data_IF_257312400237
#
_entry.id   IF_257312400237
#
_cell.length_a   1.000
_cell.length_b   1.000
_cell.length_c   1.000
_cell.angle_alpha   90.00
_cell.angle_beta   90.00
_cell.angle_gamma   90.00
#
_symmetry.space_group_name_H-M   'P 1'
#
loop_
_entity.id
_entity.type
_entity.pdbx_description
1 polymer ?
#
# COMPACT_ATOMS: atom_id res chain seq x y z
N UNK A 1 6.76 33.07 -15.83
CA UNK A 1 6.70 33.18 -14.48
C UNK A 1 5.80 31.50 -14.08
N UNK A 2 5.87 30.83 -13.24
CA UNK A 2 5.19 29.84 -13.76
C UNK A 2 3.68 30.34 -12.89
N UNK A 3 2.58 29.83 -13.17
CA UNK A 3 1.07 30.00 -13.06
C UNK A 3 0.64 29.13 -11.87
N UNK A 4 1.02 28.84 -10.73
CA UNK A 4 0.68 28.40 -9.74
C UNK A 4 1.17 29.07 -8.41
N UNK A 5 0.13 29.28 -8.11
CA UNK A 5 0.52 30.77 -6.64
C UNK A 5 -0.35 30.04 -5.72
N UNK A 6 0.04 30.39 -4.09
CA UNK A 6 -0.10 30.04 -3.09
C UNK A 6 -0.58 31.16 -2.12
N UNK A 7 -1.57 30.68 -0.98
CA UNK A 7 -1.82 31.74 0.09
C UNK A 7 -2.24 30.32 0.87
N UNK A 8 -1.32 30.56 2.09
CA UNK A 8 -1.27 30.16 3.20
C UNK A 8 -1.60 30.73 4.36
N UNK A 9 -2.47 29.84 5.44
CA UNK A 9 -3.27 30.37 6.34
C UNK A 9 -2.81 29.81 7.48
N UNK A 10 -2.27 30.23 8.44
CA UNK A 10 -2.13 29.45 9.58
C UNK A 10 -4.09 29.46 10.58
N UNK A 11 -4.29 28.12 11.14
CA UNK A 11 -5.28 27.88 11.85
C UNK A 11 -5.16 28.12 13.62
N UNK A 12 -5.78 29.45 13.51
CA UNK A 12 -5.71 29.30 15.10
C UNK A 12 -6.13 28.75 16.27
N UNK A 13 -6.97 27.73 15.72
CA UNK A 13 -7.91 26.47 16.53
C UNK A 13 -6.89 25.55 16.48
N UNK A 14 -5.53 25.17 16.06
CA UNK A 14 -4.47 24.57 15.38
C UNK A 14 -3.39 24.97 14.71
N UNK A 15 -2.36 25.15 16.02
CA UNK A 15 -1.12 25.43 15.79
C UNK A 15 -0.42 24.41 14.37
N UNK A 16 -0.60 23.21 14.31
CA UNK A 16 -0.01 22.49 13.60
C UNK A 16 -0.47 22.04 12.21
N UNK A 17 -1.65 22.89 12.13
CA UNK A 17 -2.42 22.75 11.15
C UNK A 17 -2.38 24.46 10.07
N UNK A 18 -2.43 24.03 8.49
CA UNK A 18 -2.32 25.11 7.62
C UNK A 18 -3.65 24.66 6.84
N UNK A 19 -4.20 25.88 6.05
CA UNK A 19 -5.22 26.05 5.16
C UNK A 19 -3.83 26.32 3.94
N UNK A 20 -3.83 25.43 2.85
CA UNK A 20 -3.33 25.87 1.72
C UNK A 20 -4.04 26.67 0.14
N UNK A 21 -4.47 27.64 -0.16
CA UNK A 21 -5.38 27.97 -0.95
C UNK A 21 -3.92 27.70 -2.16
N UNK A 22 -4.97 27.05 -3.24
CA UNK A 22 -3.70 26.68 -4.21
C UNK A 22 -4.49 26.95 -6.10
N UNK A 23 -3.98 28.33 -6.93
CA UNK A 23 -4.47 28.64 -7.97
C UNK A 23 -3.70 28.10 -8.88
N UNK A 24 -3.91 27.68 -10.21
CA UNK A 24 -3.56 27.75 -11.42
C UNK A 24 -3.25 25.98 -11.85
N UNK A 25 -2.39 25.36 -12.82
CA UNK A 25 -2.66 24.41 -12.94
C UNK A 25 -1.09 23.50 -12.14
N UNK A 26 -0.86 21.88 -12.05
CA UNK A 26 -0.46 21.37 -11.43
C UNK A 26 0.24 20.35 -12.59
N UNK A 27 1.37 21.21 -13.40
CA UNK A 27 1.65 19.84 -14.38
C UNK A 27 3.11 19.81 -14.52
N UNK A 28 4.38 19.53 -15.59
CA UNK A 28 5.22 19.06 -15.69
C UNK A 28 6.70 20.38 -15.18
N UNK A 29 5.46 21.51 -15.26
CA UNK A 29 6.71 22.87 -15.21
C UNK A 29 6.55 23.30 -13.83
N UNK A 30 5.41 23.42 -13.13
CA UNK A 30 4.64 23.78 -11.77
C UNK A 30 5.08 22.80 -11.23
N UNK A 31 5.22 21.33 -11.05
CA UNK A 31 5.42 20.32 -9.90
C UNK A 31 6.51 20.62 -9.10
N UNK A 32 7.50 20.57 -9.51
CA UNK A 32 8.92 21.08 -8.76
C UNK A 32 8.38 22.12 -7.89
N UNK A 33 7.84 22.85 -7.85
CA UNK A 33 7.75 24.42 -6.91
C UNK A 33 6.51 24.06 -6.19
N UNK A 34 5.38 23.24 -6.52
CA UNK A 34 4.29 22.65 -5.58
C UNK A 34 4.92 21.40 -4.41
N UNK A 35 6.22 20.88 -5.03
CA UNK A 35 6.82 19.55 -4.10
C UNK A 35 7.39 20.43 -3.12
N UNK A 36 8.14 21.89 -3.64
CA UNK A 36 8.85 22.77 -2.62
C UNK A 36 7.99 23.56 -2.07
N UNK A 37 6.83 23.77 -2.20
CA UNK A 37 6.41 24.89 -1.00
C UNK A 37 5.53 23.49 0.01
N UNK A 38 5.33 22.15 -0.08
CA UNK A 38 4.65 21.56 0.57
C UNK A 38 5.68 20.81 1.48
N UNK A 39 7.00 20.76 1.08
CA UNK A 39 7.76 20.76 1.88
C UNK A 39 8.62 21.76 2.55
N UNK A 40 8.55 22.89 2.08
CA UNK A 40 8.31 24.17 3.36
C UNK A 40 7.92 23.98 4.49
N UNK A 41 6.16 23.90 4.19
CA UNK A 41 5.18 24.09 5.08
C UNK A 41 5.72 22.54 6.28
N UNK A 42 5.73 21.47 5.68
CA UNK A 42 6.18 20.70 6.70
C UNK A 42 7.73 20.33 7.66
N UNK A 43 8.57 21.40 6.85
CA UNK A 43 9.67 21.90 7.62
C UNK A 43 9.59 22.63 8.70
N UNK A 44 8.28 23.67 8.55
CA UNK A 44 7.57 24.34 9.47
C UNK A 44 6.99 23.78 10.52
N UNK A 45 7.35 22.48 10.43
CA UNK A 45 6.12 21.86 11.60
C UNK A 45 4.53 21.43 11.28
N UNK A 46 4.27 22.26 10.62
CA UNK A 46 2.72 21.51 10.27
C UNK A 46 2.82 20.16 9.95
N UNK A 47 1.75 19.66 10.39
CA UNK A 47 1.70 18.03 10.11
C UNK A 47 0.05 17.72 9.32
N UNK A 48 -0.30 18.70 9.28
CA UNK A 48 -2.07 18.63 8.51
C UNK A 48 -2.15 19.95 7.60
N UNK A 49 -2.37 19.51 6.36
CA UNK A 49 -3.09 20.52 5.45
C UNK A 49 -4.11 20.11 5.22
N UNK A 50 -5.35 21.79 4.62
CA UNK A 50 -6.59 21.38 3.90
C UNK A 50 -6.25 22.17 2.88
N UNK A 51 -6.41 21.63 1.46
CA UNK A 51 -5.71 21.92 0.65
C UNK A 51 -6.86 22.84 -0.25
N UNK A 52 -7.21 23.34 -0.70
CA UNK A 52 -8.01 24.68 -1.00
C UNK A 52 -7.73 24.47 -3.14
N UNK A 53 -8.63 23.62 -3.59
CA UNK A 53 -8.30 23.32 -4.90
C UNK A 53 -9.09 23.70 -5.92
N UNK A 54 -9.95 25.07 -5.51
CA UNK A 54 -11.40 25.62 -6.18
C UNK A 54 -10.67 26.21 -7.60
N UNK A 55 -9.20 26.74 -7.24
CA UNK A 55 -8.13 27.67 -8.01
C UNK A 55 -7.56 26.48 -8.90
N UNK A 56 -7.53 25.18 -9.17
CA UNK A 56 -7.14 24.09 -9.57
C UNK A 56 -8.00 23.46 -10.71
N UNK A 57 -7.54 23.95 -11.73
CA UNK A 57 -8.19 23.49 -13.54
C UNK A 57 -7.52 22.21 -13.70
N UNK A 58 -6.86 22.25 -13.49
CA UNK A 58 -5.89 20.36 -13.77
C UNK A 58 -4.60 20.15 -12.97
N UNK A 59 -4.54 19.05 -13.16
CA UNK A 59 -3.33 18.36 -12.32
C UNK A 59 -2.80 16.74 -13.29
N UNK A 60 -1.50 17.17 -13.50
CA UNK A 60 -1.27 15.58 -14.08
C UNK A 60 -0.83 14.63 -13.02
N UNK A 61 0.17 13.50 -14.07
CA UNK A 61 -0.12 11.77 -13.12
C UNK A 61 1.25 12.56 -12.12
N UNK A 62 2.11 13.21 -12.51
CA UNK A 62 3.30 13.60 -11.58
C UNK A 62 2.89 14.25 -10.34
N UNK A 63 2.10 15.36 -10.27
CA UNK A 63 0.90 15.92 -9.66
C UNK A 63 0.26 15.37 -8.50
N UNK A 64 -0.30 14.71 -9.32
CA UNK A 64 -1.37 13.63 -8.62
C UNK A 64 -0.19 12.23 -7.68
N UNK A 65 1.08 12.27 -7.80
CA UNK A 65 1.85 11.48 -7.31
C UNK A 65 2.80 12.40 -6.15
N UNK A 66 2.79 13.33 -6.01
CA UNK A 66 3.18 14.37 -5.40
C UNK A 66 2.07 14.56 -4.04
N UNK A 67 1.17 14.74 -4.67
CA UNK A 67 -0.15 14.83 -3.36
C UNK A 67 -0.46 13.77 -2.58
N UNK A 68 0.31 12.49 -3.50
CA UNK A 68 0.06 10.90 -2.30
C UNK A 68 1.26 10.58 -1.40
N UNK A 69 2.60 11.21 -1.54
CA UNK A 69 3.80 11.36 -1.30
C UNK A 69 3.47 12.37 -0.12
N UNK A 70 2.72 13.15 -0.21
CA UNK A 70 2.99 14.00 1.04
C UNK A 70 1.95 14.01 1.85
N UNK A 71 0.48 12.87 1.41
CA UNK A 71 0.00 12.22 1.87
C UNK A 71 0.64 11.29 2.93
N UNK A 72 1.10 10.46 2.47
CA UNK A 72 2.06 9.31 3.37
C UNK A 72 2.80 10.31 4.20
N UNK A 73 3.61 11.35 3.99
CA UNK A 73 4.18 11.50 4.57
C UNK A 73 4.13 12.51 5.75
N UNK A 74 2.74 13.24 5.62
CA UNK A 74 2.00 13.85 7.03
C UNK A 74 1.31 12.57 7.67
N UNK A 75 0.70 11.70 7.46
CA UNK A 75 0.14 10.10 8.17
C UNK A 75 1.59 9.68 9.33
N UNK A 76 2.39 9.59 8.47
CA UNK A 76 3.46 8.98 9.48
C UNK A 76 4.04 10.31 10.72
N UNK A 77 3.45 11.47 10.77
CA UNK A 77 3.53 12.37 10.99
C UNK A 77 2.77 12.54 12.24
N UNK A 78 1.46 11.89 11.99
CA UNK A 78 0.38 12.06 12.90
C UNK A 78 -0.90 12.71 12.07
N UNK A 79 -0.37 13.32 11.22
CA UNK A 79 -1.69 14.18 10.43
C UNK A 79 -2.04 13.80 9.57
N UNK A 80 -2.12 14.52 8.11
CA UNK A 80 -2.49 14.58 7.16
C UNK A 80 -3.00 15.31 5.91
N UNK A 81 -3.39 15.05 4.95
CA UNK A 81 -4.13 15.65 3.49
C UNK A 81 -5.83 15.82 3.82
N UNK A 82 -6.63 17.13 3.69
CA UNK A 82 -7.97 17.20 3.69
C UNK A 82 -7.81 18.04 2.53
N UNK A 83 -9.19 17.95 1.35
CA UNK A 83 -9.00 18.57 0.29
C UNK A 83 -10.45 18.87 0.36
N UNK A 84 -10.50 20.27 -0.39
CA UNK A 84 -11.63 21.17 -0.53
C UNK A 84 -12.11 21.85 -1.50
N UNK A 85 -13.16 22.22 -2.14
CA UNK A 85 -13.85 22.56 -3.14
C UNK A 85 -12.78 22.02 -4.42
N UNK A 86 -12.81 20.91 -4.58
CA UNK A 86 -12.20 20.52 -5.94
C UNK A 86 -13.04 20.52 -7.33
N UNK A 87 -12.85 20.99 -7.76
CA UNK A 87 -13.09 21.02 -9.60
C UNK A 87 -13.84 19.58 -9.79
N UNK A 88 -15.18 19.39 -10.44
CA UNK A 88 -15.61 18.54 -10.46
C UNK A 88 -14.20 17.76 -11.65
N UNK A 89 -13.85 18.02 -12.69
CA UNK A 89 -13.03 17.44 -13.74
C UNK A 89 -12.25 16.61 -13.14
N UNK A 90 -11.40 17.24 -11.80
CA UNK A 90 -10.65 16.81 -10.91
C UNK A 90 -10.82 15.84 -10.00
N UNK A 91 -12.18 15.81 -9.72
CA UNK A 91 -12.57 14.72 -8.96
C UNK A 91 -12.88 13.32 -9.60
N UNK A 92 -13.46 13.40 -11.07
CA UNK A 92 -13.74 12.12 -11.81
C UNK A 92 -12.03 11.52 -11.71
N UNK A 93 -10.89 12.38 -11.60
CA UNK A 93 -9.88 12.04 -12.03
C UNK A 93 -9.28 10.80 -10.87
N UNK A 94 -9.39 11.51 -9.52
CA UNK A 94 -9.56 10.88 -8.33
C UNK A 94 -10.20 9.45 -7.88
N UNK A 95 -11.63 9.80 -8.36
CA UNK A 95 -12.43 8.67 -8.41
C UNK A 95 -12.28 7.33 -9.26
N UNK A 96 -11.46 7.59 -10.32
CA UNK A 96 -11.20 7.01 -11.36
C UNK A 96 -9.80 6.20 -11.20
N UNK A 97 -9.15 6.83 -10.35
CA UNK A 97 -7.87 6.37 -9.87
C UNK A 97 -7.66 5.70 -8.68
N UNK A 98 -9.05 5.61 -7.91
CA UNK A 98 -9.08 5.21 -6.65
C UNK A 98 -8.72 6.00 -5.48
N UNK A 99 -7.95 7.27 -5.79
CA UNK A 99 -7.31 7.96 -4.98
C UNK A 99 -8.48 8.78 -3.59
N UNK A 100 -9.22 8.28 -3.51
CA UNK A 100 -10.22 8.95 -2.19
C UNK A 100 -9.67 7.67 -1.57
N UNK A 101 -8.86 6.78 -1.33
CA UNK A 101 -8.21 6.26 -0.18
C UNK A 101 -7.11 7.02 0.58
N UNK A 102 -6.56 7.59 -0.19
CA UNK A 102 -5.35 8.60 0.77
C UNK A 102 -5.50 10.28 1.04
N UNK A 103 -6.95 10.39 0.16
CA UNK A 103 -7.14 11.98 0.77
C UNK A 103 -8.96 11.80 0.83
N UNK A 104 -8.65 12.52 2.30
CA UNK A 104 -10.34 12.92 3.16
C UNK A 104 -11.12 14.33 2.13
N UNK A 105 -11.73 14.14 1.49
CA UNK A 105 -12.39 14.58 0.71
C UNK A 105 -13.84 15.45 0.93
N UNK A 106 -13.93 17.11 1.61
CA UNK A 106 -14.94 17.77 2.17
C UNK A 106 -15.31 18.65 1.68
N UNK A 107 -16.84 19.37 1.69
CA UNK A 107 -17.57 20.33 0.60
C UNK A 107 -16.81 21.92 1.68
N UNK A 108 -16.31 22.22 2.68
CA UNK A 108 -15.77 22.90 3.28
C UNK A 108 -14.67 23.03 4.42
N UNK A 109 -14.22 23.82 4.34
CA UNK A 109 -12.82 24.02 5.24
C UNK A 109 -12.97 23.84 6.89
N UNK A 110 -14.40 23.98 7.28
CA UNK A 110 -14.64 23.69 8.59
C UNK A 110 -15.01 22.37 9.16
N UNK A 111 -15.74 21.60 7.99
CA UNK A 111 -15.45 19.72 8.08
C UNK A 111 -14.29 19.73 8.01
N UNK A 112 -13.48 19.64 7.36
CA UNK A 112 -12.08 19.43 7.05
C UNK A 112 -11.11 19.80 8.69
N UNK A 113 -11.48 21.25 9.01
CA UNK A 113 -10.96 21.43 10.56
C UNK A 113 -11.35 20.20 11.58
N UNK A 114 -12.63 20.16 11.64
CA UNK A 114 -13.65 19.23 12.14
C UNK A 114 -13.08 18.13 12.63
N UNK A 115 -12.98 17.27 11.09
CA UNK A 115 -12.37 15.70 10.83
C UNK A 115 -11.28 16.02 11.83
N UNK A 116 -9.72 17.08 11.41
CA UNK A 116 -8.96 16.82 12.40
C UNK A 116 -8.92 17.33 13.65
N UNK A 117 -9.60 18.26 14.40
CA UNK A 117 -10.25 18.50 15.60
C UNK A 117 -10.30 17.01 16.23
N UNK A 118 -11.26 16.26 15.45
CA UNK A 118 -11.54 15.04 16.27
C UNK A 118 -10.64 13.56 16.64
N UNK A 119 -9.81 13.82 15.19
CA UNK A 119 -8.47 12.87 15.46
C UNK A 119 -7.22 13.63 16.33
N UNK A 120 -7.55 14.46 16.55
CA UNK A 120 -6.27 15.33 17.57
C UNK A 120 -6.79 14.96 19.40
N UNK A 121 -8.05 14.74 19.40
CA UNK A 121 -8.44 14.11 21.10
C UNK A 121 -8.43 12.94 21.13
N UNK A 122 -7.27 12.17 22.44
CA UNK A 122 -7.69 10.59 22.71
C UNK A 122 -9.45 10.76 23.60
N UNK A 123 -9.95 9.73 23.09
CA UNK A 123 -10.87 9.58 23.79
C UNK A 123 -10.72 8.91 25.36
N UNK A 124 -11.76 9.64 26.28
CA UNK A 124 -12.04 9.24 27.31
C UNK A 124 -13.59 9.86 27.59
N UNK A 125 -13.99 8.24 28.03
CA UNK A 125 -15.62 7.41 28.63
C UNK A 125 -16.67 8.64 28.22
N UNK A 126 -18.03 8.21 27.35
CA UNK A 126 -18.94 8.52 27.66
C UNK A 126 -20.24 7.77 26.80
N UNK A 127 -20.83 6.92 27.13
CA UNK A 127 -22.04 6.32 26.45
C UNK A 127 -23.34 7.17 27.39
N UNK A 128 -24.13 7.46 26.53
CA UNK A 128 -25.52 8.07 26.84
C UNK A 128 -26.44 7.79 25.98
N UNK A 129 -27.35 6.92 25.62
CA UNK A 129 -28.43 6.75 24.84
C UNK A 129 -29.87 7.97 25.46
N UNK A 130 -30.60 8.73 24.11
CA UNK A 130 -31.56 8.56 23.44
C UNK A 130 -32.40 9.12 22.94
N UNK A 131 -32.92 8.95 21.79
CA UNK A 131 -34.20 9.58 21.10
C UNK A 131 -35.15 11.02 21.35
N UNK A 132 -35.71 11.57 20.29
CA UNK A 132 -36.80 10.99 19.65
C UNK A 132 -37.25 11.52 18.23
N UNK A 133 -37.60 10.40 17.45
CA UNK A 133 -38.79 11.19 16.54
C UNK A 133 -39.21 12.14 15.56
N UNK A 134 -39.91 12.41 14.98
CA UNK A 134 -40.92 11.32 14.06
C UNK A 134 -40.86 10.81 12.85
N UNK A 135 -41.78 10.68 12.23
CA UNK A 135 -43.22 9.66 12.27
C UNK A 135 -43.73 9.54 10.84
N UNK A 136 -44.23 7.93 10.82
CA UNK A 136 -45.15 7.57 9.63
C UNK A 136 -45.13 5.88 9.87
N UNK A 137 -46.29 5.50 8.99
CA UNK A 137 -46.88 4.39 9.73
C UNK A 137 -46.89 2.90 8.98
N UNK A 138 -46.91 1.72 9.55
CA UNK A 138 -47.54 0.60 8.84
C UNK A 138 -48.67 0.23 8.38
N UNK A 139 -49.25 -0.58 7.90
CA UNK A 139 -49.19 -2.30 7.91
C UNK A 139 -49.37 -3.45 7.11
N UNK A 140 -49.59 -4.69 6.93
CA UNK A 140 -49.08 -5.48 7.60
C UNK A 140 -49.47 -7.11 7.51
N UNK A 141 -48.80 -7.93 7.41
CA UNK A 141 -48.37 -8.94 7.28
C UNK A 141 -47.17 -10.15 6.99
N UNK A 142 -46.53 -11.09 7.35
CA UNK A 142 -46.86 -11.85 8.21
C UNK A 142 -45.68 -12.90 8.66
N UNK A 143 -45.50 -13.28 10.11
CA UNK A 143 -45.21 -14.36 10.98
C UNK A 143 -44.31 -15.22 10.02
N UNK A 144 -43.13 -15.94 10.24
CA UNK A 144 -43.43 -16.67 11.57
C UNK A 144 -41.70 -16.66 12.30
N UNK A 145 -41.84 -16.96 13.39
CA UNK A 145 -40.25 -17.54 14.22
C UNK A 145 -39.98 -18.84 14.25
N UNK A 146 -38.50 -18.91 14.48
CA UNK A 146 -37.85 -19.02 15.39
C UNK A 146 -36.38 -19.76 15.03
N UNK A 147 -34.95 -20.08 15.71
CA UNK A 147 -34.50 -19.29 17.24
C UNK A 147 -33.39 -20.23 17.39
N UNK A 148 -32.17 -19.46 18.01
CA UNK A 148 -31.18 -19.62 18.79
C UNK A 148 -29.90 -19.46 17.36
N UNK A 149 -28.79 -19.78 17.66
CA UNK A 149 -27.95 -19.19 19.20
C UNK A 149 -26.93 -18.76 18.94
N UNK A 150 -26.31 -17.60 19.45
CA UNK A 150 -25.46 -16.87 19.66
C UNK A 150 -24.07 -17.40 19.52
N UNK A 151 -23.14 -17.71 18.80
CA UNK A 151 -21.83 -18.51 19.14
C UNK A 151 -20.61 -17.30 18.91
N UNK A 152 -20.08 -16.31 20.43
CA UNK A 152 -20.03 -15.23 20.77
C UNK A 152 -17.93 -16.01 20.27
N UNK A 153 -17.44 -14.93 19.42
CA UNK A 153 -16.18 -14.59 19.49
C UNK A 153 -15.44 -14.73 20.09
N UNK A 154 -13.78 -15.32 20.77
CA UNK A 154 -13.27 -14.34 21.54
C UNK A 154 -12.23 -13.25 21.34
N UNK A 155 -12.05 -12.84 22.97
CA UNK A 155 -11.20 -12.03 22.61
C UNK A 155 -10.17 -11.91 21.95
N UNK A 156 -9.72 -11.21 20.73
CA UNK A 156 -8.05 -11.08 20.19
C UNK A 156 -7.61 -10.66 20.59
N UNK A 157 -6.31 -11.43 21.27
CA UNK A 157 -5.48 -10.68 22.42
C UNK A 157 -4.74 -9.91 21.01
N UNK A 158 -3.65 -9.16 22.20
CA UNK A 158 -3.21 -7.73 20.76
C UNK A 158 -2.22 -8.29 19.80
N UNK A 159 -2.19 -8.72 18.97
CA UNK A 159 -1.00 -9.42 18.08
C UNK A 159 0.05 -8.72 17.95
N UNK A 160 1.07 -9.11 17.90
CA UNK A 160 2.45 -8.59 17.86
C UNK A 160 2.70 -8.03 16.70
N UNK A 161 3.05 -7.12 16.62
CA UNK A 161 3.61 -5.83 15.22
C UNK A 161 5.12 -7.04 14.51
N UNK A 162 4.51 -8.17 13.59
CA UNK A 162 5.11 -8.95 12.75
C UNK A 162 6.11 -8.37 12.31
N UNK A 163 7.03 -7.96 12.55
CA UNK A 163 8.91 -7.46 11.54
C UNK A 163 9.70 -8.52 11.98
N UNK A 164 9.93 -8.99 10.67
CA UNK A 164 10.98 -9.70 10.30
C UNK A 164 12.22 -9.68 10.98
N UNK A 165 12.30 -9.65 12.45
CA UNK A 165 13.94 -9.18 13.17
C UNK A 165 15.02 -10.20 13.36
N UNK A 166 15.76 -10.08 12.22
CA UNK A 166 16.90 -11.04 12.06
C UNK A 166 17.81 -10.84 13.16
N UNK A 167 18.19 -11.47 14.00
CA UNK A 167 19.34 -11.17 14.83
C UNK A 167 20.16 -11.66 14.66
N UNK A 168 21.64 -11.65 14.93
CA UNK A 168 23.09 -11.63 14.25
C UNK A 168 23.93 -11.43 15.83
N UNK A 169 24.63 -12.48 16.58
CA UNK A 169 25.61 -12.55 16.87
C UNK A 169 26.72 -11.69 16.44
N UNK A 170 27.44 -10.64 16.67
CA UNK A 170 28.76 -9.46 16.25
C UNK A 170 30.07 -10.48 17.57
N UNK A 171 30.88 -10.75 16.74
CA UNK A 171 31.91 -10.93 17.58
C UNK A 171 32.78 -9.24 18.00
N UNK A 172 32.92 -9.24 19.71
CA UNK A 172 33.11 -8.61 20.55
C UNK A 172 34.76 -7.81 19.30
N UNK A 173 34.86 -6.33 19.48
CA UNK A 173 36.26 -5.93 18.05
C UNK A 173 37.71 -6.29 18.94
N UNK A 174 38.69 -6.87 18.04
CA UNK A 174 40.13 -7.15 18.40
C UNK A 174 40.48 -6.22 19.44
N UNK A 175 40.56 -4.83 19.55
CA UNK A 175 41.09 -4.31 20.45
C UNK A 175 40.17 -3.08 20.99
N UNK A 176 40.22 -2.19 22.52
CA UNK A 176 39.48 -1.73 22.52
C UNK A 176 39.08 -0.41 22.07
N UNK A 177 38.32 -0.03 21.24
CA UNK A 177 38.09 1.34 20.80
C UNK A 177 37.89 1.20 18.98
N UNK A 178 38.66 0.04 18.69
CA UNK A 178 38.26 -0.67 17.46
C UNK A 178 37.34 -0.83 17.05
N UNK A 179 36.76 -0.42 15.69
CA UNK A 179 34.94 -0.94 15.39
C UNK A 179 34.73 -2.20 15.27
N UNK A 180 33.11 -2.67 15.32
CA UNK A 180 32.65 -3.29 15.28
C UNK A 180 32.46 -4.25 13.67
N UNK A 181 32.95 -5.21 13.04
CA UNK A 181 32.79 -5.75 11.93
C UNK A 181 31.92 -6.85 11.89
N UNK A 182 30.52 -6.48 10.70
CA UNK A 182 29.26 -7.58 11.14
C UNK A 182 28.82 -7.14 9.34
N UNK A 183 28.15 -8.25 8.85
CA UNK A 183 27.83 -8.69 7.73
C UNK A 183 25.78 -8.39 7.84
N UNK A 184 25.46 -7.99 6.31
CA UNK A 184 24.41 -7.00 6.68
C UNK A 184 23.46 -8.36 6.42
N UNK A 185 22.53 -8.80 7.34
CA UNK A 185 21.73 -9.90 6.95
C UNK A 185 20.54 -9.80 5.76
N UNK A 186 20.72 -8.77 4.74
CA UNK A 186 19.74 -8.62 4.12
C UNK A 186 20.43 -8.67 2.54
N UNK A 187 21.50 -8.19 2.42
CA UNK A 187 22.40 -7.81 1.31
C UNK A 187 23.53 -8.25 1.27
N UNK A 188 24.05 -9.12 2.63
CA UNK A 188 25.66 -9.67 2.47
C UNK A 188 27.15 -8.39 2.80
N UNK A 189 26.24 -7.39 2.71
CA UNK A 189 27.69 -6.43 2.56
C UNK A 189 28.40 -6.66 3.94
N UNK A 190 29.87 -6.12 4.01
CA UNK A 190 30.53 -6.34 5.18
C UNK A 190 29.82 -4.64 5.34
N UNK A 191 30.55 -4.58 7.16
CA UNK A 191 29.44 -2.72 7.55
C UNK A 191 30.33 -2.85 8.80
N UNK A 192 31.49 -1.78 8.76
CA UNK A 192 32.32 -1.25 9.83
C UNK A 192 31.38 -0.26 10.56
N UNK A 193 31.16 -1.08 11.96
CA UNK A 193 30.37 -0.08 13.05
C UNK A 193 31.48 0.37 14.31
N UNK A 194 31.39 1.94 14.44
CA UNK A 194 32.44 2.55 15.05
C UNK A 194 31.84 1.91 16.57
N UNK A 195 30.61 2.10 17.23
CA UNK A 195 29.90 1.98 18.61
C UNK A 195 28.51 1.28 18.40
N UNK A 196 28.22 0.48 19.40
CA UNK A 196 26.70 -0.11 19.34
C UNK A 196 25.83 1.27 19.40
N UNK A 197 24.25 1.35 18.39
CA UNK A 197 23.59 2.37 18.11
C UNK A 197 22.61 1.83 17.06
N UNK A 198 22.01 2.84 16.39
CA UNK A 198 21.20 2.50 15.68
C UNK A 198 21.55 3.00 13.90
N UNK A 199 22.07 2.05 12.80
CA UNK A 199 22.39 2.02 11.80
C UNK A 199 21.38 2.07 10.55
N UNK A 200 21.50 2.13 9.45
CA UNK A 200 21.34 1.62 7.81
C UNK A 200 22.26 1.12 6.97
N UNK A 201 21.73 0.32 6.85
CA UNK A 201 22.73 -0.27 5.75
C UNK A 201 22.95 0.69 4.00
N UNK A 202 23.87 0.98 3.68
CA UNK A 202 24.52 1.72 2.39
C UNK A 202 24.16 1.47 1.34
N UNK A 203 24.17 0.02 1.16
CA UNK A 203 23.61 -1.07 0.31
C UNK A 203 22.16 -0.66 0.05
N UNK A 204 21.62 -1.76 0.81
CA UNK A 204 19.84 -1.71 0.55
C UNK A 204 19.04 -1.06 1.34
N UNK A 205 19.30 -0.12 2.22
CA UNK A 205 19.08 0.93 3.46
C UNK A 205 18.13 0.47 4.04
N UNK A 206 18.23 -1.11 4.49
CA UNK A 206 17.83 -1.86 6.02
C UNK A 206 17.92 -1.28 6.86
N UNK A 207 17.45 -1.05 8.27
CA UNK A 207 17.77 -0.36 9.48
C UNK A 207 18.30 -1.27 10.24
N UNK A 208 19.35 -1.10 11.46
CA UNK A 208 19.82 -2.09 12.44
C UNK A 208 20.57 -1.86 13.30
N UNK A 209 19.83 -2.01 14.49
CA UNK A 209 20.23 -1.63 15.62
C UNK A 209 21.27 -2.42 16.59
N UNK A 210 22.69 -2.38 16.44
CA UNK A 210 23.49 -2.98 17.07
C UNK A 210 23.70 -2.53 18.65
N UNK A 211 23.77 -3.78 19.68
CA UNK A 211 23.42 -3.82 21.31
C UNK A 211 24.80 -3.62 21.36
N UNK A 212 24.59 -3.67 23.01
CA UNK A 212 26.82 -3.28 24.03
C UNK A 212 26.56 -5.15 24.05
N UNK A 213 25.89 -5.78 24.19
CA UNK A 213 25.94 -7.38 24.09
C UNK A 213 26.39 -8.02 22.93
N UNK A 214 26.92 -6.88 21.67
CA UNK A 214 27.09 -7.39 20.38
C UNK A 214 25.93 -8.01 19.40
N UNK A 215 24.45 -8.05 19.98
CA UNK A 215 23.66 -7.92 19.11
C UNK A 215 23.43 -7.43 17.61
N UNK A 216 23.72 -8.02 16.82
CA UNK A 216 23.18 -6.96 15.63
C UNK A 216 21.58 -7.07 15.69
N UNK A 217 20.17 -6.49 15.67
CA UNK A 217 19.28 -6.29 15.31
C UNK A 217 19.01 -5.83 14.59
N UNK A 218 18.47 -6.65 12.81
CA UNK A 218 17.88 -5.99 11.86
C UNK A 218 16.37 -5.98 11.65
N UNK A 219 15.84 -4.83 11.34
CA UNK A 219 14.41 -4.63 11.39
C UNK A 219 14.73 -4.69 9.86
N UNK A 220 13.97 -5.46 9.00
CA UNK A 220 13.18 -4.96 7.88
C UNK A 220 12.89 -3.64 7.22
N UNK A 221 12.76 -3.19 6.23
CA UNK A 221 12.04 -2.10 5.76
C UNK A 221 10.35 -2.39 5.68
N UNK A 222 9.51 -0.92 5.79
CA UNK A 222 8.03 -1.09 5.08
C UNK A 222 8.48 -2.59 4.45
N UNK A 223 7.22 -3.52 4.03
CA UNK A 223 7.32 -4.44 3.17
C UNK A 223 7.23 -4.00 1.81
N UNK A 224 8.16 -4.42 0.76
CA UNK A 224 8.19 -4.03 -0.16
C UNK A 224 6.74 -3.83 -1.06
N UNK A 225 6.84 -2.54 -1.51
CA UNK A 225 5.29 -2.14 -1.83
C UNK A 225 4.71 -3.36 -3.01
N UNK A 226 3.95 -3.44 -3.05
CA UNK A 226 3.10 -4.68 -4.22
C UNK A 226 3.10 -3.83 -5.22
N UNK A 227 3.92 -4.70 -6.11
CA UNK A 227 3.97 -4.09 -7.33
C UNK A 227 2.92 -4.98 -8.07
N UNK A 228 1.96 -3.62 -8.19
CA UNK A 228 0.52 -3.81 -9.45
C UNK A 228 0.63 -3.28 -10.91
N UNK A 229 0.26 -4.51 -11.72
CA UNK A 229 0.23 -3.73 -13.19
C UNK A 229 -1.38 -4.73 -13.98
N UNK A 230 -1.47 -4.13 -15.11
CA UNK A 230 -2.32 -4.42 -15.44
C UNK A 230 -2.01 -5.04 -17.09
N UNK A 231 -1.96 -5.84 -17.00
CA UNK A 231 -1.90 -6.38 -18.59
C UNK A 231 -2.81 -7.11 -19.74
N UNK A 232 -2.58 -6.63 -20.81
CA UNK A 232 -3.16 -7.17 -21.90
C UNK A 232 -3.16 -8.46 -22.02
N UNK A 233 -4.54 -9.17 -22.64
CA UNK A 233 -5.10 -10.65 -22.78
C UNK A 233 -3.83 -11.09 -24.05
N UNK A 234 -2.46 -10.63 -24.42
CA UNK A 234 -1.45 -11.20 -25.29
C UNK A 234 0.03 -11.68 -25.04
N UNK A 235 0.34 -12.55 -25.76
CA UNK A 235 1.47 -13.97 -25.35
C UNK A 235 2.88 -12.52 -25.02
N UNK A 236 2.91 -11.77 -25.71
CA UNK A 236 4.25 -10.64 -25.50
C UNK A 236 3.87 -9.80 -23.92
N UNK A 237 2.80 -10.02 -23.12
CA UNK A 237 2.50 -9.42 -21.80
C UNK A 237 2.69 -10.50 -21.25
N UNK A 238 2.62 -11.78 -21.41
CA UNK A 238 3.14 -13.10 -20.26
C UNK A 238 4.29 -13.19 -20.58
N UNK A 239 5.25 -13.56 -21.63
CA UNK A 239 6.63 -13.46 -21.92
C UNK A 239 7.10 -12.28 -20.52
N UNK A 240 6.70 -10.79 -21.17
CA UNK A 240 7.28 -9.78 -20.20
C UNK A 240 7.44 -9.99 -18.72
N UNK A 241 5.87 -10.58 -18.48
CA UNK A 241 5.85 -10.74 -17.10
C UNK A 241 6.57 -12.15 -16.46
N UNK A 242 6.86 -12.89 -17.05
CA UNK A 242 7.73 -13.98 -16.71
C UNK A 242 8.72 -13.98 -16.62
N UNK A 243 9.48 -12.71 -17.45
CA UNK A 243 11.09 -12.65 -17.49
C UNK A 243 11.18 -11.05 -16.46
N UNK A 244 10.14 -10.33 -16.39
CA UNK A 244 10.12 -9.49 -15.11
C UNK A 244 10.12 -9.72 -13.86
N UNK A 245 9.33 -11.52 -13.58
CA UNK A 245 9.08 -12.19 -12.85
C UNK A 245 10.31 -12.84 -11.84
N UNK A 246 11.13 -13.14 -13.17
CA UNK A 246 12.43 -14.18 -13.35
C UNK A 246 13.09 -13.31 -12.89
N UNK A 247 13.44 -11.89 -12.99
CA UNK A 247 14.22 -11.09 -12.76
C UNK A 247 14.41 -10.75 -11.04
N UNK A 248 13.02 -10.74 -10.75
CA UNK A 248 12.65 -10.63 -9.42
C UNK A 248 13.11 -11.93 -8.54
N UNK A 249 12.69 -12.99 -8.87
CA UNK A 249 12.85 -14.23 -8.35
C UNK A 249 14.44 -14.46 -8.09
N UNK A 250 15.00 -14.36 -9.00
CA UNK A 250 16.35 -14.13 -9.32
C UNK A 250 17.45 -13.19 -8.41
N UNK A 251 16.80 -12.16 -7.78
CA UNK A 251 16.94 -10.90 -7.30
C UNK A 251 17.00 -11.20 -5.74
N UNK A 252 15.29 -12.13 -5.31
CA UNK A 252 15.35 -12.29 -4.02
C UNK A 252 16.20 -13.67 -3.38
N UNK A 253 16.65 -14.47 -4.35
CA UNK A 253 17.94 -15.34 -4.66
C UNK A 253 17.12 -17.18 -4.50
N UNK A 254 16.12 -16.97 -5.42
CA UNK A 254 15.55 -18.42 -5.68
C UNK A 254 16.40 -19.16 -6.74
N UNK A 255 16.70 -20.63 -7.05
CA UNK A 255 17.44 -21.29 -7.70
C UNK A 255 16.70 -21.20 -8.68
N UNK A 256 17.56 -21.63 -9.87
CA UNK A 256 17.17 -21.54 -11.36
C UNK A 256 15.62 -22.00 -11.86
N UNK A 257 15.94 -23.55 -11.11
CA UNK A 257 14.91 -24.48 -11.17
C UNK A 257 13.49 -24.20 -10.54
N UNK A 258 13.57 -23.28 -9.29
CA UNK A 258 12.65 -22.80 -8.59
C UNK A 258 12.00 -21.44 -9.32
N UNK A 259 13.01 -20.72 -10.04
CA UNK A 259 12.50 -19.41 -10.79
C UNK A 259 11.91 -19.68 -12.55
N UNK A 260 12.05 -21.17 -13.16
CA UNK A 260 11.68 -21.56 -14.21
C UNK A 260 10.29 -22.29 -13.96
N UNK A 261 10.17 -22.80 -12.98
CA UNK A 261 9.04 -23.46 -12.53
C UNK A 261 7.83 -22.13 -12.56
N UNK A 262 8.38 -21.34 -11.41
CA UNK A 262 7.45 -19.96 -11.35
C UNK A 262 7.59 -19.89 -12.92
N UNK A 263 7.88 -19.11 -13.82
CA UNK A 263 7.29 -18.59 -15.12
C UNK A 263 6.42 -19.95 -15.96
N UNK A 264 7.03 -20.99 -16.03
CA UNK A 264 5.83 -22.22 -16.15
C UNK A 264 4.86 -21.95 -15.65
N UNK A 265 4.67 -21.74 -14.33
CA UNK A 265 2.86 -21.52 -13.88
C UNK A 265 2.77 -20.19 -14.15
N UNK A 266 2.95 -19.08 -14.20
CA UNK A 266 3.09 -18.11 -15.12
C UNK A 266 2.47 -17.97 -16.30
N UNK A 267 2.39 -18.92 -17.04
CA UNK A 267 2.39 -19.18 -18.64
C UNK A 267 0.94 -20.25 -18.70
N UNK A 268 0.96 -20.96 -17.36
CA UNK A 268 -0.22 -21.72 -16.54
C UNK A 268 -1.60 -20.93 -16.63
N UNK A 269 -1.26 -20.30 -16.05
CA UNK A 269 -2.12 -19.86 -15.57
C UNK A 269 -2.82 -18.37 -16.44
N UNK A 270 -1.81 -17.61 -17.16
CA UNK A 270 -2.13 -16.51 -17.79
C UNK A 270 -2.58 -17.22 -19.37
N UNK A 271 -1.98 -17.93 -20.00
CA UNK A 271 -2.97 -18.52 -20.97
C UNK A 271 -4.32 -18.97 -21.33
N UNK A 272 -4.69 -20.13 -19.52
CA UNK A 272 -5.62 -20.05 -19.28
C UNK A 272 -6.93 -18.97 -18.88
N UNK A 273 -6.01 -17.88 -18.56
CA UNK A 273 -7.09 -16.84 -18.45
C UNK A 273 -7.46 -15.95 -19.83
N UNK A 274 -6.48 -15.78 -20.80
CA UNK A 274 -7.04 -15.44 -22.00
C UNK A 274 -7.31 -16.81 -22.73
N UNK A 275 -7.39 -17.96 -22.89
CA UNK A 275 -7.96 -18.86 -23.43
C UNK A 275 -9.20 -18.91 -22.97
N UNK A 276 -9.53 -19.21 -21.31
CA UNK A 276 -10.98 -20.09 -21.27
C UNK A 276 -11.81 -18.55 -20.19
N UNK A 277 -11.37 -17.71 -19.70
CA UNK A 277 -12.00 -16.63 -19.29
C UNK A 277 -12.78 -15.77 -19.98
N UNK A 278 -11.33 -15.28 -21.39
CA UNK A 278 -11.88 -14.83 -22.14
C UNK A 278 -12.05 -14.83 -23.82
N UNK A 279 -11.74 -16.18 -24.12
CA UNK A 279 -12.30 -16.59 -25.10
C UNK A 279 -10.89 -16.41 -26.34
N UNK A 280 -9.51 -15.97 -25.68
CA UNK A 280 -8.72 -15.60 -26.82
C UNK A 280 -8.89 -14.11 -27.33
N UNK A 281 -9.81 -13.28 -26.60
CA UNK A 281 -10.16 -11.64 -27.06
C UNK A 281 -9.08 -10.84 -26.31
N UNK A 282 -7.79 -10.73 -26.92
CA UNK A 282 -6.82 -9.95 -26.93
C UNK A 282 -6.98 -8.20 -26.61
N UNK A 283 -8.70 -7.92 -26.79
CA UNK A 283 -8.84 -6.39 -26.32
C UNK A 283 -9.04 -6.48 -24.63
N UNK A 284 -8.87 -7.29 -24.43
CA UNK A 284 -9.28 -7.49 -22.65
C UNK A 284 -8.20 -7.27 -21.98
N UNK A 285 -8.19 -7.40 -20.46
CA UNK A 285 -7.02 -7.48 -19.84
C UNK A 285 -7.53 -8.04 -18.29
N UNK A 286 -6.22 -8.41 -17.68
CA UNK A 286 -6.09 -9.20 -16.35
C UNK A 286 -5.28 -8.11 -15.22
N UNK A 287 -4.94 -8.43 -13.94
CA UNK A 287 -4.60 -7.26 -12.82
C UNK A 287 -3.75 -8.71 -12.26
N UNK A 288 -2.51 -7.67 -12.29
CA UNK A 288 -0.90 -8.87 -11.54
C UNK A 288 -0.72 -7.93 -10.44
N UNK A 289 -0.25 -8.78 -9.07
CA UNK A 289 -0.30 -8.25 -7.94
C UNK A 289 0.97 -9.09 -7.50
N UNK A 290 2.34 -8.44 -7.55
CA UNK A 290 3.25 -9.37 -7.01
C UNK A 290 3.99 -8.42 -5.71
N UNK A 291 3.96 -9.56 -4.69
CA UNK A 291 4.64 -9.13 -3.57
C UNK A 291 6.01 -10.06 -3.12
N UNK A 292 6.80 -9.39 -3.46
CA UNK A 292 8.03 -9.94 -3.09
C UNK A 292 8.51 -9.75 -1.79
N UNK A 293 9.04 -10.18 -1.09
CA UNK A 293 9.81 -10.36 0.43
C UNK A 293 11.06 -10.98 0.67
N UNK A 294 11.50 -11.18 1.57
CA UNK A 294 12.99 -11.97 1.85
C UNK A 294 12.57 -13.49 1.99
N UNK A 295 11.27 -13.91 2.78
CA UNK A 295 10.92 -15.45 2.88
C UNK A 295 10.27 -15.89 1.89
N UNK A 296 9.65 -15.08 0.66
CA UNK A 296 8.42 -15.50 0.09
C UNK A 296 8.13 -14.38 -1.26
N UNK A 297 7.92 -15.04 -2.46
CA UNK A 297 7.14 -14.79 -3.59
C UNK A 297 5.85 -14.82 -3.69
N UNK A 298 4.57 -13.99 -3.36
CA UNK A 298 3.46 -13.98 -3.97
C UNK A 298 2.65 -13.47 -4.78
N UNK A 299 2.59 -13.97 -5.70
CA UNK A 299 1.63 -13.35 -6.63
C UNK A 299 0.52 -13.26 -6.99
N UNK A 300 -0.75 -12.75 -7.73
CA UNK A 300 -2.06 -12.95 -7.41
C UNK A 300 -2.26 -12.56 -8.69
N UNK A 301 -3.07 -13.07 -9.80
CA UNK A 301 -3.82 -12.95 -11.04
C UNK A 301 -5.50 -12.76 -10.90
N UNK A 302 -6.10 -11.69 -11.15
CA UNK A 302 -7.14 -11.24 -11.22
C UNK A 302 -7.97 -10.91 -12.52
N UNK A 303 -9.28 -11.16 -12.40
CA UNK A 303 -9.94 -10.78 -14.27
C UNK A 303 -10.88 -10.59 -13.43
N UNK A 304 -11.91 -10.11 -14.83
CA UNK A 304 -13.37 -9.87 -15.05
C UNK A 304 -14.07 -10.58 -16.00
N UNK A 305 -13.44 -12.02 -16.80
CA UNK A 305 -13.79 -12.67 -17.57
C UNK A 305 -15.16 -13.92 -17.32
N UNK A 306 -15.04 -15.02 -17.44
CA UNK A 306 -15.39 -16.16 -17.65
C UNK A 306 -14.96 -17.00 -16.35
N UNK A 307 -16.12 -16.99 -14.84
CA UNK A 307 -15.20 -17.85 -13.58
C UNK A 307 -14.51 -19.47 -14.83
N UNK A 308 -13.43 -19.85 -14.75
CA UNK A 308 -12.89 -20.61 -15.04
C UNK A 308 -13.04 -21.91 -13.89
N UNK A 309 -14.38 -22.90 -14.56
CA UNK A 309 -14.54 -24.25 -13.57
C UNK A 309 -13.18 -25.22 -13.66
N UNK A 310 -12.59 -25.44 -12.56
CA UNK A 310 -12.02 -26.31 -12.81
C UNK A 310 -12.25 -27.58 -12.41
N UNK A 311 -13.07 -28.49 -12.99
CA UNK A 311 -12.92 -29.96 -13.14
C UNK A 311 -12.08 -31.02 -13.37
N UNK A 312 -11.15 -30.66 -12.64
CA UNK A 312 -9.43 -31.44 -12.57
C UNK A 312 -8.45 -31.59 -13.94
N UNK A 313 -8.21 -30.48 -14.18
CA UNK A 313 -6.85 -29.95 -15.31
C UNK A 313 -6.38 -28.64 -15.51
N UNK A 314 -7.04 -27.83 -15.10
CA UNK A 314 -6.32 -25.94 -15.02
C UNK A 314 -6.00 -25.86 -13.79
N UNK A 315 -4.37 -25.49 -13.79
CA UNK A 315 -3.31 -25.32 -12.77
C UNK A 315 -2.95 -25.95 -12.28
N UNK A 316 -3.00 -27.82 -12.69
CA UNK A 316 -2.17 -28.39 -12.02
C UNK A 316 -0.84 -28.59 -11.77
N UNK A 317 0.38 -28.04 -13.01
CA UNK A 317 1.39 -27.43 -12.71
C UNK A 317 1.39 -26.87 -11.59
N UNK A 318 0.94 -25.42 -11.30
CA UNK A 318 0.52 -24.59 -10.49
C UNK A 318 0.36 -25.30 -9.12
N UNK A 319 -0.52 -26.32 -8.90
CA UNK A 319 -0.70 -26.79 -7.53
C UNK A 319 0.40 -27.97 -7.38
N UNK A 320 0.95 -28.38 -8.18
CA UNK A 320 1.92 -29.60 -7.62
C UNK A 320 3.19 -28.16 -7.65
N UNK A 321 3.97 -27.46 -7.78
CA UNK A 321 5.13 -26.47 -8.30
C UNK A 321 5.22 -25.38 -6.79
N UNK A 322 3.92 -24.89 -7.11
CA UNK A 322 4.05 -23.56 -5.68
C UNK A 322 3.25 -24.05 -4.39
N UNK A 323 3.99 -23.37 -3.01
CA UNK A 323 4.13 -23.86 -2.14
C UNK A 323 2.69 -23.91 -1.15
N UNK A 324 2.04 -22.80 -2.14
CA UNK A 324 0.48 -22.46 -1.78
C UNK A 324 -0.13 -22.01 -2.85
N UNK A 325 -1.06 -22.55 -3.71
CA UNK A 325 -2.19 -21.98 -4.31
C UNK A 325 -3.57 -22.11 -4.35
N UNK A 326 -4.32 -20.89 -4.63
CA UNK A 326 -5.78 -20.64 -4.29
C UNK A 326 -6.02 -19.93 -5.70
N UNK A 327 -7.68 -20.45 -5.75
CA UNK A 327 -8.01 -20.35 -6.94
C UNK A 327 -9.64 -19.74 -6.66
N UNK A 328 -10.33 -18.99 -6.85
CA UNK A 328 -11.50 -18.19 -6.28
C UNK A 328 -12.50 -17.53 -7.47
N UNK A 329 -13.16 -17.62 -7.61
CA UNK A 329 -14.29 -16.74 -7.95
C UNK A 329 -14.33 -15.12 -7.48
N UNK A 330 -13.89 -14.29 -8.65
CA UNK A 330 -13.25 -12.59 -8.33
C UNK A 330 -15.45 -12.61 -8.27
N UNK A 331 -15.55 -11.19 -6.91
CA UNK A 331 -17.02 -10.99 -6.78
C UNK A 331 -18.11 -10.25 -7.72
N UNK A 332 -17.39 -9.59 -8.54
CA UNK A 332 -17.94 -9.02 -10.11
C UNK A 332 -17.72 -9.67 -11.00
N UNK A 333 -17.38 -11.31 -11.11
CA UNK A 333 -17.41 -12.34 -12.43
C UNK A 333 -16.11 -11.92 -12.39
N UNK A 334 -15.31 -12.96 -12.94
CA UNK A 334 -13.97 -13.81 -13.36
C UNK A 334 -13.31 -14.45 -12.14
N UNK A 335 -11.62 -14.24 -12.62
CA UNK A 335 -11.12 -15.03 -11.14
C UNK A 335 -10.07 -14.63 -10.26
N UNK A 336 -9.74 -14.66 -9.24
CA UNK A 336 -8.61 -14.78 -8.24
C UNK A 336 -7.63 -16.05 -8.37
N UNK A 337 -6.56 -15.72 -8.76
CA UNK A 337 -6.12 -17.13 -8.68
C UNK A 337 -4.55 -16.58 -7.79
N UNK A 338 -3.89 -17.20 -7.03
CA UNK A 338 -2.99 -16.63 -6.03
C UNK A 338 -2.15 -17.81 -6.00
N UNK A 339 -0.99 -17.26 -5.86
CA UNK A 339 0.62 -18.59 -5.97
C UNK A 339 1.47 -17.61 -4.76
N UNK A 340 2.20 -18.73 -4.45
CA UNK A 340 3.12 -18.29 -3.33
C UNK A 340 4.37 -19.36 -3.53
N UNK A 341 5.54 -19.05 -3.65
CA UNK A 341 6.57 -19.89 -3.72
C UNK A 341 7.49 -19.29 -2.65
N UNK A 342 7.98 -20.53 -1.87
CA UNK A 342 8.41 -19.98 -0.46
C UNK A 342 9.92 -19.98 -0.77
N UNK A 343 11.06 -19.23 -0.17
CA UNK A 343 12.34 -19.20 0.18
C UNK A 343 12.94 -20.05 1.66
N UNK A 344 13.71 -20.95 1.51
CA UNK A 344 14.10 -21.24 2.83
C UNK A 344 15.69 -21.37 2.69
#
# INVERSE_FOLDING_TARGET
MADLTFTVEQLPEMNTAAIVRINGAIDAKTVVHFQEKLDELQNGGYTRFILDMVGIKYVNSTGLGTLVNVADALENRGGGIALVKIHPKVKVVFDMLGLNAFFKIFSNEKEALGFFQKSAKPEEMGGGSSQKSQTQEKPASSSSSSSGSSSKPPASKSADSGYNVIKTKVPPPQSPGSPYSLVCAVCTVKLTIPKPGSYKCPRCGTFFKLTKDGTATFTERKKAASLQMKLACTDECVEGLCEFVGVLASRIGFPADSIKAIKECLMEICGAVIEKAYDNKQYYSYSVVINPSSTELKIQISDYGKFIYDNKSCFDRSRQVMDEFEHKQHPKGGNVITMVKKFN
#
